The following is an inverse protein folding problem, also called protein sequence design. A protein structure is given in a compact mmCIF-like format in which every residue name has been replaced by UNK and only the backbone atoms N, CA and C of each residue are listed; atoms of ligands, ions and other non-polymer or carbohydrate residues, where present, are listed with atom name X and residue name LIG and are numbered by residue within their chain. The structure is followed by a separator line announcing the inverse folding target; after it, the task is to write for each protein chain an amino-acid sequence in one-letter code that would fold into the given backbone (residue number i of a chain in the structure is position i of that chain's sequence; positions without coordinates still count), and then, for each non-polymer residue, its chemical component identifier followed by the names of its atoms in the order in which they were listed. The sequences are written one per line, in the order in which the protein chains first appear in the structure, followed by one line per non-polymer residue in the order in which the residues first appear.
data_IF_669692429493
#
_entry.id   IF_669692429493
#
_cell.length_a   1.000
_cell.length_b   1.000
_cell.length_c   1.000
_cell.angle_alpha   90.00
_cell.angle_beta   90.00
_cell.angle_gamma   90.00
#
_symmetry.space_group_name_H-M   'P 1'
#
loop_
_entity.id
_entity.type
_entity.pdbx_description
1 polymer ?
#
# COMPACT_ATOMS: atom_id res chain seq x y z
N UNK A 1 -2.84 -9.73 -10.29
CA UNK A 1 -1.40 -8.90 -9.48
C UNK A 1 -1.14 -7.53 -10.39
N UNK A 2 -1.50 -6.57 -9.55
CA UNK A 2 -1.28 -5.56 -10.05
C UNK A 2 0.18 -5.13 -10.74
N UNK A 3 0.69 -4.29 -11.37
CA UNK A 3 2.11 -3.94 -11.98
C UNK A 3 2.66 -2.87 -11.08
N UNK A 4 3.90 -2.72 -10.62
CA UNK A 4 4.55 -1.99 -10.32
C UNK A 4 4.05 -0.64 -10.57
N UNK A 5 3.96 0.08 -11.74
CA UNK A 5 3.53 1.36 -12.30
C UNK A 5 2.44 1.38 -11.01
N UNK A 6 1.17 0.60 -11.40
CA UNK A 6 -0.04 0.53 -10.65
C UNK A 6 0.09 0.76 -8.82
N UNK A 7 0.79 -0.45 -8.45
CA UNK A 7 0.64 -0.05 -6.92
C UNK A 7 1.79 1.55 -6.79
N UNK A 8 2.18 1.45 -7.54
CA UNK A 8 3.21 3.22 -7.27
C UNK A 8 2.16 4.01 -7.60
N UNK A 9 1.24 4.32 -8.63
CA UNK A 9 0.18 5.20 -8.74
C UNK A 9 -0.77 5.26 -7.62
N UNK A 10 -1.09 3.87 -7.23
CA UNK A 10 -2.05 3.85 -5.89
C UNK A 10 -1.79 4.48 -4.94
N UNK A 11 -0.22 4.16 -4.39
CA UNK A 11 0.17 4.59 -3.02
C UNK A 11 0.51 5.85 -3.60
N UNK A 12 0.79 6.79 -4.53
CA UNK A 12 0.49 7.84 -4.74
C UNK A 12 -0.67 8.87 -4.39
N UNK A 13 -1.43 8.35 -5.03
CA UNK A 13 -2.76 8.82 -4.66
C UNK A 13 -3.58 8.69 -3.50
N UNK A 14 -3.06 7.36 -2.59
CA UNK A 14 -3.40 7.94 -1.25
C UNK A 14 -3.03 8.40 -0.74
N UNK A 15 -1.42 8.40 -0.34
CA UNK A 15 -0.32 9.84 0.19
C UNK A 15 -1.12 11.08 0.02
N UNK A 16 -1.34 11.48 -1.34
CA UNK A 16 -1.68 12.50 -1.60
C UNK A 16 -3.43 12.69 -1.24
N UNK A 17 -4.11 11.89 -0.85
CA UNK A 17 -5.22 12.09 -0.25
C UNK A 17 -5.55 11.31 1.16
N UNK A 18 -5.21 11.19 2.14
CA UNK A 18 -5.14 10.81 3.27
C UNK A 18 -3.77 11.08 3.89
N UNK A 19 -2.62 11.54 3.35
CA UNK A 19 -1.34 11.57 3.81
C UNK A 19 -0.62 10.69 4.47
N UNK A 20 -0.10 11.10 5.71
CA UNK A 20 0.45 10.34 6.86
C UNK A 20 -0.43 9.08 7.67
N UNK A 21 -1.84 9.17 6.82
CA UNK A 21 -2.75 7.70 7.28
C UNK A 21 -2.73 6.96 6.15
N UNK A 22 -2.26 7.39 5.14
CA UNK A 22 -2.16 6.36 3.90
C UNK A 22 -1.93 5.26 4.03
N UNK A 23 -0.46 4.98 4.86
CA UNK A 23 -0.07 3.43 5.23
C UNK A 23 -0.58 2.70 6.49
N UNK A 24 -1.20 3.30 7.13
CA UNK A 24 -2.14 3.01 8.01
C UNK A 24 -3.09 2.41 7.33
N UNK A 25 -3.97 2.74 6.40
CA UNK A 25 -5.07 1.88 5.71
C UNK A 25 -4.83 1.41 4.83
N UNK A 26 -3.63 1.33 3.98
CA UNK A 26 -3.30 0.18 3.75
C UNK A 26 -2.90 -1.34 4.12
N UNK A 27 -2.52 -1.08 5.30
CA UNK A 27 -2.12 -2.05 6.44
C UNK A 27 -2.89 -2.55 7.10
N UNK A 28 -4.50 -1.91 7.04
CA UNK A 28 -5.71 -2.19 7.75
C UNK A 28 -6.26 -2.80 6.56
N UNK A 29 -5.99 -2.27 5.40
CA UNK A 29 -6.96 -3.38 4.25
C UNK A 29 -6.35 -4.72 3.94
N UNK A 30 -5.08 -4.78 3.84
CA UNK A 30 -4.56 -5.86 4.11
C UNK A 30 -4.65 -6.90 5.27
N UNK A 31 -4.80 -6.43 6.09
CA UNK A 31 -5.06 -7.28 7.20
C UNK A 31 -7.05 -7.45 6.81
N UNK A 32 -7.75 -6.64 6.36
CA UNK A 32 -9.10 -7.09 6.44
C UNK A 32 -9.38 -8.08 5.30
N UNK A 33 -8.33 -8.17 4.55
CA UNK A 33 -8.48 -8.98 2.99
C UNK A 33 -7.82 -10.60 3.48
N UNK A 34 -6.79 -10.68 4.31
CA UNK A 34 -6.12 -11.68 4.91
C UNK A 34 -7.58 -12.70 5.89
N UNK A 35 -8.68 -11.41 6.60
CA UNK A 35 -8.89 -12.05 7.43
C UNK A 35 -10.15 -12.31 6.74
N UNK A 36 -10.82 -11.90 5.64
CA UNK A 36 -11.59 -12.62 4.32
C UNK A 36 -11.12 -13.86 3.77
N UNK A 37 -9.79 -14.23 3.67
CA UNK A 37 -9.76 -15.16 2.97
C UNK A 37 -9.03 -14.76 1.59
N UNK A 38 -8.50 -13.67 1.47
CA UNK A 38 -8.63 -12.39 0.17
C UNK A 38 -6.98 -12.59 0.10
N UNK A 39 -6.22 -13.53 0.23
CA UNK A 39 -4.56 -13.86 -0.03
C UNK A 39 -4.15 -12.53 -0.67
N UNK A 40 -4.69 -12.75 -2.22
CA UNK A 40 -4.15 -11.78 -3.26
C UNK A 40 -4.28 -10.89 -2.99
N UNK A 41 -5.69 -10.27 -2.88
CA UNK A 41 -5.62 -8.53 -2.25
C UNK A 41 -4.74 -8.04 -1.27
N UNK A 42 -4.77 -9.33 -0.21
CA UNK A 42 -3.95 -8.59 0.54
C UNK A 42 -2.50 -8.46 0.18
N UNK A 43 -1.85 -9.63 -0.34
CA UNK A 43 -0.86 -9.18 -0.96
C UNK A 43 0.14 -8.11 -1.82
N UNK A 44 -1.75 -7.03 -2.48
CA UNK A 44 -1.38 -6.37 -3.10
C UNK A 44 -1.62 -5.14 -1.88
N UNK A 45 -2.32 -5.11 -1.12
CA UNK A 45 -2.13 -4.04 0.16
C UNK A 45 -0.74 -3.47 0.24
N UNK A 46 -0.01 -4.96 0.81
CA UNK A 46 1.48 -4.79 1.26
C UNK A 46 2.19 -3.82 0.42
N UNK A 47 2.29 -4.13 -1.06
CA UNK A 47 3.11 -3.95 -1.83
C UNK A 47 2.56 -2.18 -2.05
N UNK A 48 1.35 -2.16 -2.04
CA UNK A 48 0.71 -0.88 -2.04
C UNK A 48 1.54 0.49 -0.81
N UNK A 49 1.68 -0.40 0.71
CA UNK A 49 1.84 0.03 1.65
C UNK A 49 3.74 0.02 1.50
N UNK A 50 4.33 -0.82 1.24
CA UNK A 50 5.94 -0.89 1.16
C UNK A 50 6.19 0.25 0.16
N UNK A 51 5.51 0.58 -1.03
CA UNK A 51 5.48 1.58 -1.74
C UNK A 51 5.35 3.26 -1.09
N UNK A 52 4.34 3.01 -0.45
CA UNK A 52 4.34 4.16 0.06
C UNK A 52 5.17 4.87 1.21
N UNK A 53 6.21 3.51 1.96
CA UNK A 53 7.04 3.34 2.70
C UNK A 53 8.13 3.93 2.14
N UNK A 54 8.16 3.29 1.16
CA UNK A 54 9.79 3.95 0.45
C UNK A 54 9.62 5.70 -0.26
N UNK A 55 8.56 5.92 -0.61
CA UNK A 55 8.30 7.76 -1.29
C UNK A 55 7.98 8.36 -0.28
N UNK A 56 7.69 7.88 0.75
CA UNK A 56 7.78 8.74 2.28
C UNK A 56 9.32 8.74 2.58
N UNK A 57 10.27 8.28 2.36
CA UNK A 57 11.78 8.43 2.90
C UNK A 57 12.28 8.03 4.43
N UNK A 58 13.46 8.52 4.46
CA UNK A 58 14.32 9.64 3.61
C UNK A 58 15.25 8.17 2.94
N UNK A 59 15.30 8.32 1.56
CA UNK A 59 16.14 7.80 0.44
C UNK A 59 16.85 6.60 1.03
N UNK A 60 16.37 5.59 0.00
CA UNK A 60 17.42 4.52 -0.11
C UNK A 60 17.66 3.36 0.79
N UNK A 61 17.91 2.19 0.36
CA UNK A 61 19.16 1.14 0.71
C UNK A 61 19.86 1.02 1.54
#
# INVERSE_FOLDING_TARGET
MMSEMQIHTIARQMMEKHGLTAIAQAAHNAQACESKGDIEEAKEWRHIEDAMKMMRGPHQS
#
